data_IF_136048926636
#
_entry.id   IF_136048926636
#
_cell.length_a   1.000
_cell.length_b   1.000
_cell.length_c   1.000
_cell.angle_alpha   90.00
_cell.angle_beta   90.00
_cell.angle_gamma   90.00
#
_symmetry.space_group_name_H-M   'P 1'
#
loop_
_entity.id
_entity.type
_entity.pdbx_description
1 polymer ?
#
# COMPACT_ATOMS: atom_id res chain seq x y z
N UNK A 1 14.58 15.13 -2.18
CA UNK A 1 13.57 15.54 -1.76
C UNK A 1 12.29 15.02 -2.31
N UNK A 2 12.27 13.74 -2.29
CA UNK A 2 11.00 12.90 -2.42
C UNK A 2 9.75 13.73 -2.81
N UNK A 3 9.06 13.92 -3.53
CA UNK A 3 8.00 14.64 -4.10
C UNK A 3 6.88 13.34 -3.50
N UNK A 4 6.31 13.78 -2.42
CA UNK A 4 4.89 12.93 -1.94
C UNK A 4 4.23 13.63 -3.33
N UNK A 5 4.09 12.67 -4.23
CA UNK A 5 2.56 12.85 -4.90
C UNK A 5 1.26 12.93 -4.24
N UNK A 6 0.82 14.24 -3.87
CA UNK A 6 -0.34 14.33 -2.85
C UNK A 6 -1.40 13.05 -3.62
N UNK A 7 -1.31 12.05 -2.78
CA UNK A 7 -2.46 11.19 -3.07
C UNK A 7 -3.88 11.83 -2.88
N UNK A 8 -4.41 12.11 -4.30
CA UNK A 8 -5.16 12.57 -4.62
C UNK A 8 -6.38 11.01 -4.19
N UNK A 9 -7.42 11.54 -3.09
CA UNK A 9 -7.95 10.71 -2.91
C UNK A 9 -9.62 11.06 -3.54
N UNK A 10 -10.20 10.35 -3.97
CA UNK A 10 -11.48 10.10 -4.36
C UNK A 10 -12.49 11.11 -3.67
N UNK A 11 -13.39 12.40 -3.60
CA UNK A 11 -14.41 12.57 -2.47
C UNK A 11 -15.53 11.55 -2.14
N UNK A 12 -15.10 10.96 -2.71
CA UNK A 12 -16.43 9.48 -1.87
C UNK A 12 -15.60 9.30 -0.44
N UNK A 13 -13.87 8.88 -0.51
CA UNK A 13 -13.56 8.21 0.29
C UNK A 13 -12.86 9.57 1.51
N UNK A 14 -13.17 11.19 0.84
CA UNK A 14 -12.86 11.85 1.94
C UNK A 14 -12.68 11.35 3.68
N UNK A 15 -13.73 10.86 3.89
CA UNK A 15 -13.59 10.48 5.69
C UNK A 15 -12.40 9.41 6.18
N UNK A 16 -11.82 9.24 4.87
CA UNK A 16 -11.17 8.25 5.12
C UNK A 16 -9.54 8.53 4.71
N UNK A 17 -9.29 9.77 4.69
CA UNK A 17 -8.42 10.25 3.88
C UNK A 17 -6.99 10.19 4.73
N UNK A 18 -7.51 10.63 6.11
CA UNK A 18 -5.88 10.36 6.71
C UNK A 18 -5.25 9.03 6.79
N UNK A 19 -6.20 8.13 6.46
CA UNK A 19 -6.39 6.50 6.67
C UNK A 19 -5.43 6.24 5.44
N UNK A 20 -5.80 6.60 4.15
CA UNK A 20 -4.94 6.66 2.93
C UNK A 20 -3.64 7.23 2.51
N UNK A 21 -3.38 8.38 3.17
CA UNK A 21 -2.33 9.41 3.61
C UNK A 21 -1.21 8.04 4.09
N UNK A 22 -1.69 7.19 5.02
CA UNK A 22 -0.32 5.86 5.39
C UNK A 22 0.12 4.60 4.81
N UNK A 23 -1.42 4.78 3.43
CA UNK A 23 -0.79 3.52 2.55
C UNK A 23 0.57 3.59 1.84
N UNK A 24 1.20 4.45 1.60
CA UNK A 24 2.64 4.48 0.90
C UNK A 24 3.40 4.26 1.75
N UNK A 25 3.61 5.01 3.09
CA UNK A 25 4.85 4.31 4.20
C UNK A 25 4.63 2.81 4.44
N UNK A 26 3.32 2.41 4.71
CA UNK A 26 2.81 1.18 5.17
C UNK A 26 3.33 0.26 4.13
N UNK A 27 3.35 0.27 2.90
CA UNK A 27 3.13 -0.48 1.93
C UNK A 27 5.12 -0.35 1.67
N UNK A 28 5.89 0.54 1.67
CA UNK A 28 7.46 0.29 1.85
C UNK A 28 7.87 -0.16 2.85
N UNK A 29 7.10 -0.13 4.30
CA UNK A 29 7.41 -0.54 5.75
C UNK A 29 7.67 -2.53 5.39
N UNK A 30 6.72 -2.78 4.30
CA UNK A 30 6.31 -4.02 4.22
C UNK A 30 6.98 -4.65 3.03
N UNK A 31 7.60 -3.55 2.39
CA UNK A 31 8.84 -3.90 1.24
C UNK A 31 10.11 -4.39 1.83
N UNK A 32 10.39 -3.65 2.90
CA UNK A 32 11.75 -4.30 3.92
C UNK A 32 11.28 -5.09 4.28
N UNK A 33 10.35 -5.32 5.18
CA UNK A 33 10.05 -6.82 5.87
C UNK A 33 10.06 -7.67 5.17
N UNK A 34 9.53 -7.44 3.76
CA UNK A 34 9.47 -8.82 2.61
C UNK A 34 11.13 -9.10 2.52
N UNK A 35 11.61 -8.27 2.26
CA UNK A 35 12.80 -8.06 2.01
C UNK A 35 13.95 -8.70 2.69
N UNK A 36 13.70 -8.52 4.00
CA UNK A 36 14.11 -9.44 5.22
C UNK A 36 13.93 -10.83 5.51
N UNK A 37 12.30 -11.25 5.16
CA UNK A 37 12.26 -12.29 5.26
C UNK A 37 12.97 -13.74 3.51
N UNK A 38 12.95 -12.84 2.44
CA UNK A 38 13.59 -13.09 2.01
C UNK A 38 14.94 -13.12 2.13
N UNK A 39 15.84 -12.51 2.48
CA UNK A 39 17.45 -12.78 3.48
C UNK A 39 17.60 -13.68 4.22
N UNK A 40 16.59 -13.82 5.06
CA UNK A 40 16.11 -15.47 5.94
C UNK A 40 16.05 -16.64 5.30
N UNK A 41 15.61 -16.91 4.25
CA UNK A 41 15.35 -18.19 3.77
C UNK A 41 13.78 -18.47 4.12
N UNK A 42 13.17 -17.45 4.32
CA UNK A 42 11.51 -17.64 5.34
C UNK A 42 10.97 -17.23 3.85
N UNK A 43 10.43 -17.99 2.74
CA UNK A 43 10.10 -17.64 1.66
C UNK A 43 8.42 -17.50 1.87
N UNK A 44 8.15 -18.29 2.33
CA UNK A 44 6.40 -18.59 2.67
C UNK A 44 6.06 -17.18 3.12
N UNK A 45 7.15 -16.34 4.28
CA UNK A 45 6.36 -15.19 4.79
C UNK A 45 6.57 -13.82 3.48
N UNK A 46 7.93 -14.16 3.01
CA UNK A 46 8.21 -12.92 1.85
C UNK A 46 6.73 -13.12 0.99
N UNK A 47 6.07 -14.69 0.69
CA UNK A 47 5.53 -14.45 -0.50
C UNK A 47 3.66 -13.95 0.42
N UNK A 48 3.50 -14.24 1.48
CA UNK A 48 2.07 -13.83 2.01
C UNK A 48 2.29 -12.19 2.27
N UNK A 49 3.46 -11.49 2.20
CA UNK A 49 3.98 -9.92 2.19
C UNK A 49 3.86 -9.73 1.02
N UNK A 50 4.25 -10.38 -0.27
CA UNK A 50 3.99 -9.71 -1.72
C UNK A 50 1.82 -9.70 -1.72
N UNK A 51 1.64 -10.68 -1.36
CA UNK A 51 0.08 -10.41 -1.54
C UNK A 51 -0.25 -9.60 -0.89
N UNK A 52 0.12 -9.09 0.79
CA UNK A 52 -0.64 -7.73 1.05
C UNK A 52 -0.43 -6.24 0.24
N UNK A 53 0.49 -6.64 0.01
CA UNK A 53 1.26 -5.49 -1.07
C UNK A 53 0.63 -5.54 -1.98
N UNK A 54 0.03 -6.50 -3.19
CA UNK A 54 -0.48 -6.49 -3.88
C UNK A 54 -1.62 -5.99 -3.50
N UNK A 55 -2.24 -6.51 -2.51
CA UNK A 55 -3.54 -5.90 -2.20
C UNK A 55 -3.60 -4.72 -1.83
N UNK A 56 -2.73 -4.18 -1.09
CA UNK A 56 -2.60 -2.35 -1.09
C UNK A 56 -2.58 -1.78 -1.76
N UNK A 57 -1.40 -1.91 -2.75
CA UNK A 57 -1.87 -1.44 -4.46
C UNK A 57 -3.28 -1.19 -5.09
N UNK A 58 -3.74 -2.05 -5.02
CA UNK A 58 -5.39 -2.15 -5.68
C UNK A 58 -6.05 -1.46 -4.44
N UNK A 59 -6.16 -1.50 -3.09
CA UNK A 59 -7.01 -0.31 -2.53
C UNK A 59 -6.45 1.61 -2.92
N UNK A 60 -4.77 1.45 -2.96
CA UNK A 60 -4.36 2.79 -3.50
C UNK A 60 -5.41 3.11 -4.62
N UNK A 61 -5.32 1.94 -5.97
CA UNK A 61 -6.11 2.02 -7.46
C UNK A 61 -7.35 2.79 -6.99
N UNK A 62 -8.13 2.03 -6.38
CA UNK A 62 -9.84 1.89 -6.03
C UNK A 62 -9.97 3.79 -5.32
N UNK A 63 -8.91 3.87 -4.44
CA UNK A 63 -9.05 5.50 -3.96
C UNK A 63 -8.54 6.67 -4.79
N UNK A 64 -8.37 6.09 -5.54
CA UNK A 64 -8.23 6.87 -6.43
C UNK A 64 -8.91 7.63 -7.59
N UNK A 65 -10.06 6.30 -8.13
CA UNK A 65 -10.87 6.29 -8.70
C UNK A 65 -12.22 6.25 -8.68
N UNK A 66 -12.43 5.56 -7.37
CA UNK A 66 -13.86 6.12 -6.71
C UNK A 66 -14.29 4.62 -6.65
N UNK A 67 -15.81 4.43 -6.22
CA UNK A 67 -16.36 2.95 -6.23
C UNK A 67 -16.88 3.05 -7.70
N UNK A 68 -16.52 1.61 -8.10
CA UNK A 68 -16.60 0.78 -9.28
C UNK A 68 -17.82 0.15 -9.07
N UNK A 69 -19.00 1.44 -9.34
CA UNK A 69 -20.69 0.82 -9.40
C UNK A 69 -20.82 -0.96 -10.23
#
# INVERSE_FOLDING_TARGET
MTDHQAVQVHPFYKHAEEAFKLLPEATESLAKLRSAFEASGEEFLAIELKHMQARLEELRVLFADGPTG
#
